data_IF_278193355698
#
_entry.id   IF_278193355698
#
_cell.length_a   1.000
_cell.length_b   1.000
_cell.length_c   1.000
_cell.angle_alpha   90.00
_cell.angle_beta   90.00
_cell.angle_gamma   90.00
#
_symmetry.space_group_name_H-M   'P 1'
#
loop_
_entity.id
_entity.type
_entity.pdbx_description
1 polymer ?
#
# COMPACT_ATOMS: atom_id res chain seq x y z
N UNK A 1 1.85 12.12 -7.58
CA UNK A 1 2.71 13.13 -8.74
C UNK A 1 3.84 12.44 -9.23
N UNK A 2 4.27 11.95 -10.26
CA UNK A 2 5.17 11.34 -10.45
C UNK A 2 6.57 12.01 -10.39
N UNK A 3 7.74 12.29 -9.13
CA UNK A 3 8.78 13.11 -9.23
C UNK A 3 9.90 12.47 -10.65
N UNK A 4 9.92 13.15 -11.08
CA UNK A 4 10.73 12.63 -12.71
C UNK A 4 12.45 12.34 -12.12
N UNK A 5 13.33 11.16 -11.49
CA UNK A 5 14.03 10.66 -11.36
C UNK A 5 15.00 10.99 -12.42
N UNK A 6 16.40 10.94 -11.91
CA UNK A 6 17.40 11.24 -13.06
C UNK A 6 17.80 9.64 -13.62
N UNK A 7 17.59 9.43 -14.97
CA UNK A 7 17.67 7.93 -15.58
C UNK A 7 18.87 7.14 -15.63
N UNK A 8 20.61 8.24 -15.51
CA UNK A 8 21.67 7.95 -14.61
C UNK A 8 21.70 7.39 -13.38
N UNK A 9 21.05 7.98 -12.58
CA UNK A 9 20.95 7.37 -11.34
C UNK A 9 20.40 6.29 -10.92
N UNK A 10 19.44 5.99 -11.80
CA UNK A 10 18.33 4.51 -12.30
C UNK A 10 19.60 3.53 -12.42
N UNK A 11 19.88 3.80 -13.59
CA UNK A 11 20.99 3.02 -13.92
C UNK A 11 21.81 2.57 -13.09
N UNK A 12 22.65 3.25 -12.04
CA UNK A 12 23.95 2.80 -11.08
C UNK A 12 23.39 2.19 -10.26
N UNK A 13 21.74 2.98 -9.46
CA UNK A 13 21.71 1.94 -8.40
C UNK A 13 21.10 0.71 -8.71
N UNK A 14 20.88 0.29 -9.94
CA UNK A 14 20.10 -0.91 -10.58
C UNK A 14 21.78 -1.85 -10.71
N UNK A 15 22.89 -1.20 -10.98
CA UNK A 15 24.01 -1.94 -11.26
C UNK A 15 24.17 -2.58 -9.90
N UNK A 16 24.47 -1.69 -9.23
CA UNK A 16 24.70 -1.81 -7.46
C UNK A 16 24.00 -2.18 -6.91
N UNK A 17 22.41 -3.01 -7.00
CA UNK A 17 21.75 -3.99 -6.49
C UNK A 17 21.61 -5.23 -7.18
N UNK A 18 22.27 -5.07 -8.42
CA UNK A 18 22.49 -6.61 -9.08
C UNK A 18 23.74 -7.32 -9.00
N UNK A 19 24.83 -6.61 -8.36
CA UNK A 19 26.35 -6.88 -7.59
C UNK A 19 26.04 -7.23 -6.31
N UNK A 20 25.21 -6.68 -5.85
CA UNK A 20 25.33 -7.01 -4.44
C UNK A 20 23.78 -7.92 -3.75
N UNK A 21 23.38 -8.34 -4.58
CA UNK A 21 22.22 -9.20 -4.21
C UNK A 21 22.34 -10.36 -3.49
N UNK A 22 23.12 -11.02 -3.65
CA UNK A 22 23.54 -12.36 -2.93
C UNK A 22 24.53 -11.59 -1.52
N UNK A 23 24.52 -10.58 -0.99
CA UNK A 23 25.44 -9.94 -0.18
C UNK A 23 24.50 -10.41 1.45
N UNK A 24 25.08 -10.56 2.34
CA UNK A 24 24.58 -10.13 3.54
C UNK A 24 24.13 -8.99 3.98
N UNK A 25 23.03 -8.77 4.53
CA UNK A 25 22.29 -7.78 4.87
C UNK A 25 23.71 -7.35 6.25
N UNK A 26 24.01 -6.07 6.30
CA UNK A 26 24.18 -5.24 7.31
C UNK A 26 23.98 -5.71 8.65
N UNK A 27 24.96 -6.31 9.71
CA UNK A 27 24.71 -6.87 10.62
C UNK A 27 23.71 -5.70 11.94
N UNK A 28 22.95 -6.13 12.43
CA UNK A 28 21.72 -5.46 13.11
C UNK A 28 20.33 -5.14 12.42
N UNK A 29 20.92 -5.43 10.88
CA UNK A 29 19.79 -5.04 10.16
C UNK A 29 18.53 -6.14 10.42
N UNK A 30 16.75 -5.82 11.14
CA UNK A 30 16.22 -6.96 10.86
C UNK A 30 15.56 -6.61 9.41
N UNK A 31 15.20 -7.56 8.48
CA UNK A 31 14.36 -7.47 7.08
C UNK A 31 13.21 -7.50 7.88
N UNK A 32 12.40 -7.04 7.84
CA UNK A 32 10.90 -7.01 7.96
C UNK A 32 9.73 -6.55 6.44
N UNK A 33 8.96 -7.47 6.29
CA UNK A 33 8.17 -7.14 5.37
C UNK A 33 6.61 -6.63 5.90
N UNK A 34 6.84 -5.11 6.16
CA UNK A 34 5.77 -4.70 6.57
C UNK A 34 4.44 -4.96 5.23
N UNK A 35 3.17 -4.91 6.17
CA UNK A 35 2.16 -5.16 5.12
C UNK A 35 1.76 -6.72 5.22
N UNK A 36 2.23 -7.70 5.88
CA UNK A 36 1.20 -8.65 5.87
C UNK A 36 -0.10 -8.52 7.01
N UNK A 37 -0.91 -7.85 6.23
CA UNK A 37 -2.16 -7.65 6.45
C UNK A 37 -2.78 -8.64 6.15
N UNK A 38 -3.66 -9.63 6.98
CA UNK A 38 -5.44 -9.99 5.97
C UNK A 38 -6.45 -9.23 5.24
N UNK A 39 -6.61 -10.28 4.47
CA UNK A 39 -6.80 -9.96 3.40
C UNK A 39 -8.91 -10.33 3.87
N UNK A 40 -9.67 -9.37 3.42
CA UNK A 40 -11.09 -9.65 4.14
C UNK A 40 -11.76 -9.38 2.59
N UNK A 41 -12.46 -10.20 2.09
CA UNK A 41 -13.17 -10.45 0.92
C UNK A 41 -14.45 -10.41 0.85
N UNK A 42 -15.03 -9.09 0.64
CA UNK A 42 -16.09 -8.26 0.72
C UNK A 42 -16.70 -8.83 -0.61
N UNK A 43 -18.35 -9.32 -0.76
CA UNK A 43 -18.90 -9.33 -1.97
C UNK A 43 -19.78 -7.59 -2.23
N UNK A 44 -19.44 -7.28 -3.00
CA UNK A 44 -20.41 -6.09 -3.30
C UNK A 44 -20.52 -6.45 -4.80
N UNK A 45 -22.41 -5.69 -5.33
CA UNK A 45 -22.67 -5.37 -6.61
C UNK A 45 -21.85 -4.98 -7.13
N UNK A 46 -21.56 -4.66 -8.80
CA UNK A 46 -21.02 -3.20 -9.35
C UNK A 46 -21.83 -2.27 -8.87
N UNK A 47 -22.81 -1.98 -8.65
CA UNK A 47 -23.39 -0.17 -8.07
C UNK A 47 -23.06 0.11 -6.65
N UNK A 48 -22.91 -1.53 -5.81
CA UNK A 48 -22.58 -0.69 -4.36
C UNK A 48 -20.44 -0.33 -4.85
N UNK A 49 -20.01 -0.94 -5.49
CA UNK A 49 -18.69 -1.00 -5.54
C UNK A 49 -17.98 0.43 -6.42
N UNK A 50 -19.15 0.88 -7.21
CA UNK A 50 -18.98 1.86 -7.61
C UNK A 50 -19.20 3.19 -7.08
N UNK A 51 -20.13 2.89 -5.91
CA UNK A 51 -20.41 4.08 -5.03
C UNK A 51 -19.22 4.01 -3.80
N UNK A 52 -18.50 3.34 -3.72
CA UNK A 52 -17.50 3.32 -2.99
C UNK A 52 -16.43 3.77 -3.71
N UNK A 53 -16.39 3.66 -4.86
CA UNK A 53 -15.55 4.03 -5.75
C UNK A 53 -15.61 5.70 -5.96
N UNK A 54 -16.98 6.41 -6.14
CA UNK A 54 -16.66 7.69 -6.75
C UNK A 54 -16.49 8.18 -5.24
N UNK A 55 -17.29 7.67 -3.85
CA UNK A 55 -16.62 8.93 -2.85
C UNK A 55 -15.26 8.58 -2.47
N UNK A 56 -14.75 7.78 -2.38
CA UNK A 56 -12.85 7.35 -2.68
C UNK A 56 -12.35 8.60 -3.29
N UNK A 57 -12.56 8.63 -4.80
CA UNK A 57 -12.25 9.63 -5.57
C UNK A 57 -12.48 11.02 -5.09
N UNK A 58 -13.83 11.30 -4.67
CA UNK A 58 -13.90 12.74 -4.06
C UNK A 58 -13.00 12.88 -3.22
N UNK A 59 -12.72 12.01 -2.33
CA UNK A 59 -11.95 12.27 -1.12
C UNK A 59 -10.84 12.36 -1.20
N UNK A 60 -9.78 11.87 -2.68
CA UNK A 60 -8.39 11.64 -3.44
C UNK A 60 -7.82 10.74 -2.59
N UNK A 61 -8.82 9.36 -2.29
CA UNK A 61 -8.28 7.63 -1.57
C UNK A 61 -8.54 6.82 -1.90
N UNK A 62 -7.54 6.03 -2.09
CA UNK A 62 -7.50 4.73 -2.78
C UNK A 62 -8.93 4.23 -2.08
N UNK A 63 -9.64 3.48 -2.46
CA UNK A 63 -11.18 2.91 -2.17
C UNK A 63 -11.00 1.42 -1.55
N UNK A 64 -9.62 1.00 -1.13
CA UNK A 64 -9.42 0.22 0.07
C UNK A 64 -8.51 0.67 0.87
N UNK A 65 -8.44 2.00 1.45
CA UNK A 65 -8.09 3.29 2.41
C UNK A 65 -9.67 3.76 2.83
N UNK A 66 -9.78 3.83 1.80
CA UNK A 66 -11.77 4.47 2.66
C UNK A 66 -12.04 3.40 3.00
N UNK A 67 -12.65 2.28 2.36
CA UNK A 67 -13.29 0.66 3.00
C UNK A 67 -12.63 0.37 4.34
N UNK A 68 -11.13 0.23 4.37
CA UNK A 68 -10.60 0.12 6.02
C UNK A 68 -10.60 1.29 7.20
N UNK A 69 -10.85 2.51 6.71
CA UNK A 69 -11.00 3.50 7.67
C UNK A 69 -12.20 3.04 8.32
N UNK A 70 -13.68 3.02 7.27
CA UNK A 70 -14.90 2.75 7.80
C UNK A 70 -15.24 1.81 8.37
N UNK A 71 -14.71 0.71 8.67
CA UNK A 71 -14.61 -0.53 8.83
C UNK A 71 -13.94 -0.45 10.28
N UNK A 72 -12.77 0.43 10.47
CA UNK A 72 -12.47 0.43 11.91
C UNK A 72 -13.16 1.65 12.81
N UNK A 73 -13.83 2.65 12.24
CA UNK A 73 -14.53 3.54 12.46
C UNK A 73 -15.92 3.23 13.08
N UNK A 74 -16.27 2.26 12.58
CA UNK A 74 -17.46 1.36 13.37
C UNK A 74 -16.84 0.95 14.00
N UNK A 75 -15.93 0.01 13.99
CA UNK A 75 -15.51 -0.97 15.50
C UNK A 75 -15.00 -0.01 16.58
N UNK A 76 -14.72 1.03 16.43
CA UNK A 76 -14.82 1.95 17.40
C UNK A 76 -15.81 2.51 18.11
N UNK A 77 -17.09 2.45 17.54
CA UNK A 77 -18.38 2.62 17.88
C UNK A 77 -19.21 1.54 18.79
N UNK A 78 -18.50 0.46 17.79
CA UNK A 78 -19.64 -0.85 18.81
C UNK A 78 -18.66 -1.31 19.73
N UNK A 79 -17.36 -0.68 20.21
CA UNK A 79 -16.64 -1.30 21.25
C UNK A 79 -16.82 0.57 22.55
N UNK A 80 -17.52 0.56 22.64
CA UNK A 80 -18.03 1.99 23.53
C UNK A 80 -19.52 1.83 24.33
#
# INVERSE_FOLDING_TARGET
MAKTTDPQLIARLREESERTKDDPFPGGVRSVRPNRSQVYSVRLSAEEQARVQSVADAMHLPASTLVRSWILDRLDQESA
#
